data_IF_250739941032
#
_entry.id   IF_250739941032
#
_cell.length_a   1.000
_cell.length_b   1.000
_cell.length_c   1.000
_cell.angle_alpha   90.00
_cell.angle_beta   90.00
_cell.angle_gamma   90.00
#
_symmetry.space_group_name_H-M   'P 1'
#
loop_
_entity.id
_entity.type
_entity.pdbx_description
1 polymer ?
#
# COMPACT_ATOMS: atom_id res chain seq x y z
N UNK A 1 -25.07 -23.73 -8.50
CA UNK A 1 -26.33 -23.64 -7.99
C UNK A 1 -26.85 -25.30 -8.37
N UNK A 2 -26.13 -25.68 -9.12
CA UNK A 2 -26.95 -27.87 -9.48
C UNK A 2 -27.01 -28.18 -8.37
N UNK A 3 -25.52 -28.39 -7.96
CA UNK A 3 -25.28 -29.10 -6.67
C UNK A 3 -26.25 -28.71 -5.21
N UNK A 4 -26.20 -27.63 -5.10
CA UNK A 4 -26.80 -27.44 -3.77
C UNK A 4 -28.37 -27.85 -4.09
N UNK A 5 -28.95 -27.34 -4.85
CA UNK A 5 -30.22 -28.26 -5.34
C UNK A 5 -30.62 -29.43 -5.10
N UNK A 6 -29.23 -30.74 -5.15
CA UNK A 6 -29.04 -31.79 -5.67
C UNK A 6 -29.40 -32.47 -4.22
N UNK A 7 -28.80 -31.16 -2.58
CA UNK A 7 -29.00 -32.12 -1.23
C UNK A 7 -29.64 -32.05 -0.80
N UNK A 8 -29.70 -33.20 0.43
CA UNK A 8 -30.87 -33.63 0.69
C UNK A 8 -31.26 -32.79 2.37
N UNK A 9 -33.00 -32.51 1.94
CA UNK A 9 -33.14 -31.36 3.11
C UNK A 9 -32.34 -31.70 4.53
N UNK A 10 -32.52 -32.62 4.88
CA UNK A 10 -31.48 -32.69 6.29
C UNK A 10 -30.03 -31.56 6.20
N UNK A 11 -29.31 -31.49 5.23
CA UNK A 11 -28.39 -30.96 5.14
C UNK A 11 -28.76 -29.70 5.26
N UNK A 12 -29.60 -28.82 4.44
CA UNK A 12 -30.14 -27.52 4.73
C UNK A 12 -30.63 -27.22 6.32
N UNK A 13 -31.41 -27.71 7.01
CA UNK A 13 -31.61 -28.24 8.20
C UNK A 13 -30.17 -27.88 9.52
N UNK A 14 -29.67 -28.63 9.26
CA UNK A 14 -28.15 -28.70 9.85
C UNK A 14 -27.26 -27.18 9.72
N UNK A 15 -26.86 -27.37 8.01
CA UNK A 15 -25.97 -26.66 8.14
C UNK A 15 -26.30 -24.79 8.41
N UNK A 16 -27.81 -25.18 7.98
CA UNK A 16 -28.49 -23.68 7.59
C UNK A 16 -28.52 -22.82 6.70
N UNK A 17 -29.58 -22.80 6.03
CA UNK A 17 -29.84 -22.09 4.64
C UNK A 17 -29.09 -20.53 4.48
N UNK A 18 -29.32 -19.78 5.06
CA UNK A 18 -28.81 -18.75 5.16
C UNK A 18 -26.65 -18.79 5.02
N UNK A 19 -26.26 -19.44 6.08
CA UNK A 19 -25.17 -19.79 6.20
C UNK A 19 -24.83 -20.24 4.63
N UNK A 20 -24.88 -21.13 4.36
CA UNK A 20 -24.86 -21.56 2.28
C UNK A 20 -25.32 -20.50 1.15
N UNK A 21 -26.11 -19.87 1.73
CA UNK A 21 -26.59 -18.62 0.53
C UNK A 21 -24.84 -17.50 0.90
N UNK A 22 -24.42 -17.46 1.85
CA UNK A 22 -23.33 -16.34 2.41
C UNK A 22 -22.46 -16.93 1.33
N UNK A 23 -22.31 -18.15 2.10
CA UNK A 23 -20.63 -18.83 1.54
C UNK A 23 -20.78 -18.68 -0.62
N UNK A 24 -22.01 -19.19 -0.88
CA UNK A 24 -22.44 -18.83 -2.26
C UNK A 24 -22.11 -17.30 -2.91
N UNK A 25 -22.26 -16.62 -2.31
CA UNK A 25 -22.41 -14.85 -2.46
C UNK A 25 -21.00 -14.49 -2.21
N UNK A 26 -20.39 -15.24 -1.02
CA UNK A 26 -18.82 -14.33 -0.89
C UNK A 26 -18.06 -14.88 -1.59
N UNK A 27 -18.28 -16.46 -1.88
CA UNK A 27 -17.28 -17.04 -2.67
C UNK A 27 -17.59 -16.99 -4.31
N UNK A 28 -18.64 -16.39 -4.74
CA UNK A 28 -18.58 -16.02 -5.90
C UNK A 28 -17.81 -14.55 -6.10
N UNK A 29 -18.15 -13.78 -4.98
CA UNK A 29 -17.70 -12.26 -5.32
C UNK A 29 -16.18 -12.38 -5.42
N UNK A 30 -15.79 -13.50 -4.18
CA UNK A 30 -14.12 -13.34 -4.17
C UNK A 30 -13.18 -14.24 -5.55
N UNK A 31 -13.89 -14.89 -6.24
CA UNK A 31 -13.69 -15.38 -7.44
C UNK A 31 -13.40 -14.48 -8.52
N UNK A 32 -14.54 -13.63 -8.81
CA UNK A 32 -15.02 -12.40 -9.66
C UNK A 32 -13.61 -11.35 -9.23
N UNK A 33 -13.52 -10.96 -8.22
CA UNK A 33 -12.59 -10.58 -7.62
C UNK A 33 -11.35 -10.71 -8.11
N UNK A 34 -10.87 -12.03 -7.56
CA UNK A 34 -9.78 -12.65 -7.79
C UNK A 34 -9.33 -12.48 -9.69
N UNK A 35 -10.28 -13.00 -10.35
CA UNK A 35 -10.33 -13.06 -11.81
C UNK A 35 -9.84 -12.05 -12.60
N UNK A 36 -11.17 -10.66 -11.94
CA UNK A 36 -11.26 -9.87 -13.07
C UNK A 36 -10.45 -8.68 -12.24
N UNK A 37 -9.92 -8.50 -11.58
CA UNK A 37 -8.80 -7.52 -10.90
C UNK A 37 -7.26 -7.98 -10.41
N UNK A 38 -7.60 -8.81 -9.34
CA UNK A 38 -5.96 -9.13 -8.59
C UNK A 38 -5.33 -10.29 -9.40
N UNK A 39 -5.84 -11.28 -10.44
CA UNK A 39 -4.58 -11.55 -11.33
C UNK A 39 -3.84 -10.53 -12.62
N UNK A 40 -5.09 -10.08 -12.94
CA UNK A 40 -4.31 -9.13 -14.02
C UNK A 40 -3.67 -7.95 -13.44
N UNK A 41 -4.30 -7.38 -12.25
CA UNK A 41 -3.12 -6.22 -11.50
C UNK A 41 -1.87 -7.01 -11.24
N UNK A 42 -1.59 -8.16 -10.72
CA UNK A 42 -0.59 -8.81 -10.26
C UNK A 42 0.77 -8.59 -11.79
N UNK A 43 -0.17 -9.50 -12.80
CA UNK A 43 0.42 -9.64 -13.85
C UNK A 43 1.17 -7.98 -14.20
N UNK A 44 -0.06 -7.35 -14.43
CA UNK A 44 0.36 -5.83 -14.64
C UNK A 44 1.70 -5.23 -13.65
N UNK A 45 1.55 -5.22 -12.39
CA UNK A 45 2.25 -4.79 -11.57
C UNK A 45 3.77 -5.78 -11.55
N UNK A 46 4.19 -6.72 -12.63
CA UNK A 46 5.18 -7.16 -12.17
C UNK A 46 5.53 -7.38 -14.09
N UNK A 47 4.86 -7.08 -14.61
CA UNK A 47 5.31 -7.27 -16.39
C UNK A 47 5.68 -5.69 -16.37
N UNK A 48 5.40 -4.97 -15.62
CA UNK A 48 5.59 -3.14 -16.32
C UNK A 48 6.83 -2.84 -15.58
N UNK A 49 7.14 -3.22 -14.24
CA UNK A 49 8.94 -2.69 -13.94
C UNK A 49 9.63 -3.59 -14.95
N UNK A 50 9.85 -4.94 -14.89
CA UNK A 50 10.67 -5.59 -15.59
C UNK A 50 10.50 -5.14 -17.35
N UNK A 51 9.49 -5.12 -17.94
CA UNK A 51 9.65 -4.45 -19.12
C UNK A 51 10.16 -3.00 -19.58
N UNK A 52 10.04 -1.91 -18.03
CA UNK A 52 10.76 -1.05 -18.17
C UNK A 52 12.22 -0.57 -17.86
N UNK A 53 12.64 -1.68 -16.81
CA UNK A 53 13.75 -2.25 -17.10
C UNK A 53 14.90 -2.67 -18.15
N UNK A 54 14.35 -3.83 -18.78
CA UNK A 54 14.92 -4.29 -20.09
C UNK A 54 14.84 -2.95 -21.51
N UNK A 55 13.52 -2.25 -21.61
CA UNK A 55 13.19 -1.26 -22.40
C UNK A 55 14.85 -0.23 -22.37
N UNK A 56 15.11 0.16 -21.20
CA UNK A 56 15.97 1.22 -20.44
C UNK A 56 17.23 0.65 -20.60
N UNK A 57 17.57 -0.74 -20.59
CA UNK A 57 18.76 -1.44 -20.94
C UNK A 57 19.06 -1.72 -22.44
N UNK A 58 18.19 -1.93 -23.14
CA UNK A 58 18.39 -2.17 -24.62
C UNK A 58 18.64 -0.58 -25.20
N UNK A 59 17.96 -0.11 -25.10
CA UNK A 59 18.00 1.64 -25.62
C UNK A 59 19.49 2.11 -25.58
N UNK A 60 19.99 2.42 -23.89
CA UNK A 60 21.17 3.40 -23.57
C UNK A 60 21.37 2.41 -22.13
N UNK A 61 22.84 1.29 -22.11
CA UNK A 61 22.77 0.51 -20.65
C UNK A 61 23.15 1.44 -19.77
N UNK A 62 24.33 2.56 -20.31
CA UNK A 62 24.84 3.42 -19.43
C UNK A 62 23.92 4.62 -18.49
N UNK A 63 23.07 4.91 -19.34
CA UNK A 63 21.76 5.66 -18.77
C UNK A 63 20.68 5.09 -18.43
N UNK A 64 20.51 3.88 -18.45
CA UNK A 64 19.28 2.77 -18.03
C UNK A 64 20.28 2.44 -16.58
N UNK A 65 21.27 2.14 -16.40
CA UNK A 65 21.91 1.84 -14.96
C UNK A 65 22.13 3.00 -14.08
N UNK A 66 22.42 3.89 -14.59
CA UNK A 66 21.85 5.39 -14.13
C UNK A 66 20.57 5.68 -13.86
N UNK A 67 20.15 5.23 -14.12
CA UNK A 67 18.03 5.15 -13.71
C UNK A 67 17.87 3.95 -12.85
N UNK A 68 18.57 3.24 -12.74
CA UNK A 68 18.71 2.27 -11.65
C UNK A 68 18.87 2.59 -10.69
N UNK A 69 20.26 3.36 -9.57
CA UNK A 69 20.59 3.65 -8.39
C UNK A 69 18.98 4.30 -7.93
N UNK A 70 18.36 5.17 -8.08
CA UNK A 70 17.18 5.81 -7.26
C UNK A 70 16.49 4.99 -7.20
N UNK A 71 16.37 3.91 -8.25
CA UNK A 71 15.18 3.16 -7.69
C UNK A 71 15.55 1.94 -7.03
N UNK A 72 16.67 1.41 -6.87
CA UNK A 72 17.60 0.61 -5.51
C UNK A 72 17.34 1.63 -3.97
N UNK A 73 18.07 2.58 -4.89
CA UNK A 73 18.08 3.62 -3.17
C UNK A 73 16.40 3.31 -2.69
N UNK A 74 15.56 3.67 -3.29
CA UNK A 74 14.09 3.62 -2.85
C UNK A 74 13.51 2.45 -2.90
N UNK A 75 13.75 1.30 -3.21
CA UNK A 75 13.52 -0.16 -2.49
C UNK A 75 14.26 -0.46 -1.17
N UNK A 76 15.48 -0.02 -1.08
CA UNK A 76 16.06 -0.06 0.04
C UNK A 76 15.66 0.96 1.08
N UNK A 77 15.46 2.20 0.90
CA UNK A 77 14.03 2.85 1.88
C UNK A 77 12.75 2.10 2.62
N UNK A 78 12.13 1.66 1.53
CA UNK A 78 11.37 0.76 1.31
C UNK A 78 11.15 -0.54 2.05
N UNK A 79 11.97 -1.21 1.95
CA UNK A 79 12.38 -2.68 2.57
C UNK A 79 12.92 -2.02 3.98
N UNK A 80 13.68 -1.60 4.45
CA UNK A 80 13.45 -1.16 5.86
C UNK A 80 12.37 -0.77 6.52
N UNK A 81 11.57 0.01 5.98
CA UNK A 81 10.31 0.20 6.47
C UNK A 81 9.31 -1.04 6.34
N UNK A 82 9.56 -2.02 5.84
CA UNK A 82 8.99 -3.22 5.61
C UNK A 82 9.72 -4.44 6.62
N UNK A 83 9.58 -4.64 7.39
CA UNK A 83 9.87 -5.77 8.57
C UNK A 83 9.26 -5.97 9.66
N UNK A 84 10.16 -6.83 10.64
CA UNK A 84 9.05 -7.45 11.58
C UNK A 84 8.59 -6.47 12.93
N UNK A 85 9.34 -4.88 12.82
CA UNK A 85 8.70 -3.95 13.52
C UNK A 85 7.36 -3.47 12.73
N UNK A 86 7.07 -3.61 11.48
CA UNK A 86 5.85 -3.40 11.32
C UNK A 86 5.08 -4.08 11.38
N UNK A 87 4.91 -5.74 11.26
CA UNK A 87 3.86 -6.21 11.98
C UNK A 87 3.30 -6.07 13.21
N UNK A 88 5.02 -6.00 13.93
CA UNK A 88 4.52 -5.44 15.50
C UNK A 88 3.63 -4.11 15.72
N UNK A 89 3.86 -2.80 14.72
CA UNK A 89 2.98 -1.85 14.78
C UNK A 89 2.12 -1.99 13.98
N UNK A 90 1.90 -2.60 13.41
CA UNK A 90 0.39 -3.57 12.52
C UNK A 90 -0.58 -4.15 13.58
N UNK A 91 0.05 -4.71 14.31
CA UNK A 91 -0.70 -5.47 15.71
C UNK A 91 -0.87 -4.57 16.80
N UNK A 92 -0.46 -3.36 16.73
CA UNK A 92 -0.29 -2.76 18.20
C UNK A 92 -1.87 -1.39 17.36
N UNK A 93 -1.60 -1.50 16.17
CA UNK A 93 -2.68 -0.60 15.52
C UNK A 93 -3.77 -1.29 15.44
N UNK A 94 -3.75 -2.65 15.67
CA UNK A 94 -5.73 -3.12 15.18
C UNK A 94 -5.85 -3.43 16.67
N UNK A 95 -4.97 -3.80 17.64
CA UNK A 95 -5.25 -3.74 19.05
C UNK A 95 -5.84 -2.07 19.57
N UNK A 96 -5.45 -1.56 19.39
CA UNK A 96 -5.62 -0.14 19.62
C UNK A 96 -7.06 -0.17 18.74
N UNK A 97 -7.28 -0.22 18.01
CA UNK A 97 -8.94 0.53 16.99
C UNK A 97 -9.50 -0.75 17.39
N UNK A 98 -9.41 -1.97 18.02
CA UNK A 98 -10.19 -3.08 18.44
C UNK A 98 -11.06 -2.55 19.55
N UNK A 99 -9.87 -1.86 20.78
CA UNK A 99 -10.28 -1.69 21.60
C UNK A 99 -11.34 -0.71 21.49
N UNK A 100 -10.83 0.57 20.85
CA UNK A 100 -11.39 2.16 20.74
C UNK A 100 -13.00 1.60 20.42
N UNK A 101 -13.36 0.51 19.01
CA UNK A 101 -14.46 0.09 18.41
C UNK A 101 -15.37 -0.48 19.71
N UNK A 102 -14.46 -1.54 20.24
CA UNK A 102 -15.38 -2.13 21.67
C UNK A 102 -15.85 -1.02 22.94
N UNK A 103 -15.17 -0.46 23.24
CA UNK A 103 -15.76 0.99 24.28
C UNK A 103 -16.47 1.69 23.20
N UNK A 104 -16.72 1.85 21.91
CA UNK A 104 -17.73 2.57 21.07
C UNK A 104 -19.28 2.17 21.06
N UNK A 105 -19.04 0.80 21.55
CA UNK A 105 -20.64 0.17 21.44
C UNK A 105 -20.50 0.25 22.66
N UNK A 106 -19.95 -0.29 24.04
CA UNK A 106 -20.49 -0.11 25.20
C UNK A 106 -21.19 1.49 25.20
N UNK A 107 -20.38 2.27 24.33
CA UNK A 107 -20.74 3.73 24.57
C UNK A 107 -22.47 3.81 24.48
N UNK A 108 -22.65 3.56 23.13
CA UNK A 108 -23.72 3.38 22.58
C UNK A 108 -25.16 2.90 23.43
N UNK A 109 -24.18 1.58 23.73
CA UNK A 109 -25.62 0.74 24.93
C UNK A 109 -25.86 1.92 26.20
N UNK A 110 -24.21 2.24 26.84
CA UNK A 110 -24.54 3.31 27.79
C UNK A 110 -25.61 4.90 28.13
N UNK A 111 -25.87 4.47 26.69
CA UNK A 111 -26.64 6.37 26.46
C UNK A 111 -27.97 5.93 27.23
N UNK A 112 -28.73 5.61 27.08
CA UNK A 112 -30.14 5.46 27.42
C UNK A 112 -30.13 5.37 28.92
N UNK A 113 -28.87 4.66 30.01
CA UNK A 113 -29.03 4.68 30.99
C UNK A 113 -28.56 6.24 31.73
N UNK A 114 -27.25 6.31 31.13
CA UNK A 114 -26.93 7.87 31.43
C UNK A 114 -28.36 8.89 31.30
N UNK A 115 -29.00 9.02 30.22
CA UNK A 115 -30.65 10.02 30.03
C UNK A 115 -31.17 9.36 31.37
N UNK A 116 -31.58 8.41 31.94
CA UNK A 116 -32.17 8.45 32.51
C UNK A 116 -31.68 8.70 33.99
N UNK A 117 -30.62 7.71 34.24
CA UNK A 117 -30.37 8.35 35.51
C UNK A 117 -29.66 9.69 35.91
N UNK A 118 -29.33 10.69 34.64
CA UNK A 118 -29.10 11.85 34.82
C UNK A 118 -27.99 12.09 35.02
N UNK A 119 -26.61 10.99 34.95
CA UNK A 119 -25.36 11.16 35.29
C UNK A 119 -24.39 12.04 34.02
N UNK A 120 -23.53 12.26 34.29
CA UNK A 120 -22.56 13.37 33.44
C UNK A 120 -21.78 12.55 32.22
N UNK A 121 -21.49 12.83 31.23
CA UNK A 121 -21.19 11.95 29.89
C UNK A 121 -19.42 11.79 30.03
N UNK A 122 -19.55 12.43 31.53
CA UNK A 122 -17.71 12.10 31.79
C UNK A 122 -17.52 10.59 32.54
N UNK A 123 -19.05 9.56 32.53
CA UNK A 123 -19.34 8.30 32.84
C UNK A 123 -18.17 7.21 31.66
N UNK A 124 -17.88 8.26 30.31
CA UNK A 124 -17.41 7.27 29.40
C UNK A 124 -15.95 7.81 29.26
N UNK A 125 -15.65 8.01 30.31
CA UNK A 125 -13.80 7.83 30.47
C UNK A 125 -13.30 7.17 29.56
N UNK A 126 -13.42 5.96 29.68
CA UNK A 126 -13.16 4.51 28.80
C UNK A 126 -12.71 4.85 27.04
N UNK A 127 -13.69 5.35 26.88
CA UNK A 127 -14.40 5.55 25.52
C UNK A 127 -13.25 6.79 24.88
N UNK A 128 -13.43 7.78 25.18
CA UNK A 128 -12.36 9.12 25.89
C UNK A 128 -11.01 9.01 25.39
N UNK A 129 -10.60 7.87 26.36
CA UNK A 129 -8.84 7.49 26.82
C UNK A 129 -8.60 6.69 25.92
N UNK A 130 -9.18 5.68 25.29
CA UNK A 130 -9.39 4.74 24.27
C UNK A 130 -9.07 5.45 22.62
N UNK A 131 -9.80 6.90 22.60
CA UNK A 131 -9.34 7.78 21.31
C UNK A 131 -8.05 8.19 21.39
N UNK A 132 -7.96 8.48 22.86
CA UNK A 132 -6.78 9.10 23.07
C UNK A 132 -5.21 7.98 22.64
N UNK A 133 -5.48 6.86 23.20
CA UNK A 133 -4.53 6.09 23.01
C UNK A 133 -4.43 5.75 21.29
N UNK A 134 -5.32 5.32 20.55
CA UNK A 134 -5.52 5.46 18.98
C UNK A 134 -4.85 6.36 19.06
N UNK A 135 -5.23 7.43 18.92
CA UNK A 135 -4.63 8.57 18.57
C UNK A 135 -2.95 8.92 18.60
N UNK A 136 -2.66 8.84 19.50
CA UNK A 136 -1.17 9.44 19.89
C UNK A 136 -0.05 7.88 19.40
N UNK A 137 -0.98 6.37 19.36
CA UNK A 137 -0.41 5.80 18.26
C UNK A 137 -0.38 6.12 16.82
N UNK A 138 -1.13 6.16 15.98
CA UNK A 138 -1.63 6.95 14.69
C UNK A 138 -0.14 7.98 14.63
N UNK A 139 -0.54 9.02 15.35
CA UNK A 139 0.17 10.50 15.25
C UNK A 139 1.59 9.90 15.19
N UNK A 140 2.08 8.76 16.63
CA UNK A 140 3.73 8.36 16.25
C UNK A 140 4.07 7.80 15.54
N UNK A 141 3.39 6.62 15.00
CA UNK A 141 3.73 5.93 14.07
C UNK A 141 3.59 6.77 12.18
N UNK A 142 3.00 7.85 11.91
CA UNK A 142 2.84 9.00 11.08
C UNK A 142 4.24 9.60 11.26
N UNK A 143 4.75 9.97 12.47
CA UNK A 143 5.84 10.55 12.74
C UNK A 143 7.01 9.81 12.41
N UNK A 144 7.38 8.25 12.76
CA UNK A 144 8.13 7.79 12.34
C UNK A 144 8.10 7.20 10.37
N UNK A 145 7.38 7.25 10.36
CA UNK A 145 7.40 6.85 9.17
C UNK A 145 7.72 7.94 7.62
N UNK A 146 7.27 9.36 8.65
CA UNK A 146 7.93 10.60 7.54
C UNK A 146 9.48 10.71 7.23
N UNK A 147 10.22 10.30 8.07
CA UNK A 147 11.75 10.00 7.66
C UNK A 147 12.17 9.21 6.20
N UNK A 148 11.90 8.30 6.92
CA UNK A 148 12.01 6.79 5.55
C UNK A 148 11.32 7.33 4.07
N UNK A 149 9.75 7.82 4.45
CA UNK A 149 8.84 8.68 3.09
C UNK A 149 9.73 9.86 2.69
N UNK A 150 10.47 10.56 3.70
CA UNK A 150 10.82 11.80 2.66
C UNK A 150 12.14 11.20 1.83
N UNK A 151 13.33 10.48 2.55
CA UNK A 151 13.80 9.59 1.72
C UNK A 151 13.60 9.05 0.38
N UNK A 152 12.51 8.09 0.39
CA UNK A 152 11.76 7.71 -0.82
C UNK A 152 11.46 8.59 -2.01
N UNK A 153 10.56 9.83 -1.50
CA UNK A 153 10.12 10.70 -2.16
C UNK A 153 11.73 11.60 -2.78
N UNK A 154 12.69 11.49 -2.12
CA UNK A 154 14.37 12.40 -2.26
C UNK A 154 14.52 11.42 -2.99
N UNK A 155 14.68 10.50 -2.84
CA UNK A 155 15.28 9.51 -4.30
C UNK A 155 14.93 9.36 -5.13
N UNK A 156 13.60 8.98 -5.67
CA UNK A 156 12.59 9.21 -6.90
C UNK A 156 13.22 10.37 -7.49
N UNK A 157 12.99 11.41 -6.86
CA UNK A 157 12.71 12.78 -7.56
C UNK A 157 14.11 13.26 -8.06
N UNK A 158 15.34 12.36 -7.36
CA UNK A 158 16.77 12.81 -7.95
C UNK A 158 17.27 12.16 -8.96
N UNK A 159 16.07 11.21 -9.82
CA UNK A 159 16.51 10.44 -10.92
C UNK A 159 16.92 11.84 -12.21
N UNK A 160 16.65 12.99 -12.24
CA UNK A 160 16.67 13.99 -13.14
C UNK A 160 18.15 14.83 -12.97
N UNK A 161 18.63 14.83 -11.89
CA UNK A 161 19.66 15.19 -11.03
C UNK A 161 21.15 14.14 -11.49
N UNK A 162 20.62 12.91 -11.39
CA UNK A 162 21.75 11.63 -11.71
C UNK A 162 21.40 11.86 -13.67
N UNK A 163 20.91 12.19 -14.37
CA UNK A 163 20.29 12.57 -15.71
C UNK A 163 21.28 13.26 -16.07
N UNK A 164 21.36 14.91 -15.23
CA UNK A 164 22.12 15.70 -15.88
C UNK A 164 23.21 15.34 -15.31
N UNK A 165 23.43 14.97 -14.41
CA UNK A 165 25.10 14.21 -14.34
C UNK A 165 25.64 13.45 -15.09
N UNK A 166 24.92 12.47 -15.83
CA UNK A 166 24.80 11.24 -16.36
C UNK A 166 25.63 12.44 -17.68
N UNK A 167 24.40 13.37 -18.43
CA UNK A 167 24.99 14.35 -19.18
C UNK A 167 26.38 14.64 -19.27
N UNK A 168 26.58 15.16 -18.07
CA UNK A 168 28.01 15.95 -17.99
C UNK A 168 29.36 15.33 -17.99
N UNK A 169 28.67 14.07 -17.61
CA UNK A 169 30.06 12.29 -17.55
C UNK A 169 30.13 12.40 -19.41
N UNK A 170 29.22 11.71 -19.83
CA UNK A 170 28.96 10.65 -20.99
C UNK A 170 28.47 11.30 -22.08
N UNK A 171 27.87 12.93 -22.20
CA UNK A 171 27.37 13.43 -23.13
C UNK A 171 28.75 14.03 -23.61
N UNK A 172 29.54 14.31 -23.32
CA UNK A 172 30.69 14.66 -24.57
C UNK A 172 30.80 16.29 -24.59
N UNK A 173 30.05 16.94 -23.00
CA UNK A 173 30.35 18.59 -23.01
C UNK A 173 31.79 18.75 -22.89
N UNK A 174 32.34 18.45 -22.38
CA UNK A 174 34.18 18.52 -22.27
C UNK A 174 34.89 18.52 -23.78
N UNK A 175 34.36 18.24 -24.99
CA UNK A 175 34.94 18.33 -26.05
C UNK A 175 34.09 18.28 -27.17
N UNK A 176 33.21 19.42 -26.76
CA UNK A 176 32.19 20.20 -27.61
C UNK A 176 31.42 19.40 -28.81
N UNK A 177 31.51 18.36 -29.14
CA UNK A 177 30.73 17.52 -29.96
C UNK A 177 29.79 16.92 -29.41
N UNK A 178 28.16 17.37 -29.42
CA UNK A 178 26.95 16.46 -28.59
C UNK A 178 26.94 15.44 -30.20
N UNK A 179 26.69 14.34 -29.36
CA UNK A 179 26.29 13.55 -30.46
C UNK A 179 24.79 13.47 -30.60
N UNK A 180 24.10 13.42 -31.45
CA UNK A 180 22.55 13.54 -32.09
C UNK A 180 21.83 12.16 -31.29
N UNK A 181 22.61 10.74 -31.59
CA UNK A 181 22.42 10.20 -30.63
C UNK A 181 21.90 9.92 -29.13
N UNK A 182 23.05 10.66 -28.43
CA UNK A 182 22.81 10.38 -27.18
C UNK A 182 21.94 11.80 -26.61
N UNK A 183 21.63 12.30 -27.87
CA UNK A 183 20.54 13.74 -26.82
C UNK A 183 19.19 13.15 -26.91
N UNK A 184 18.76 12.35 -28.70
CA UNK A 184 17.13 11.38 -28.58
C UNK A 184 17.36 10.29 -27.12
N UNK A 185 18.66 9.47 -26.69
CA UNK A 185 18.54 9.20 -26.19
C UNK A 185 18.24 9.25 -24.63
N UNK A 186 19.08 10.85 -24.37
CA UNK A 186 18.63 11.79 -23.16
C UNK A 186 17.26 12.17 -23.11
N UNK A 187 16.34 12.29 -24.55
CA UNK A 187 15.05 12.97 -24.42
C UNK A 187 13.94 11.48 -24.00
N UNK A 188 14.57 10.43 -24.77
CA UNK A 188 13.63 9.16 -24.52
C UNK A 188 13.61 9.19 -22.83
N UNK A 189 14.85 9.19 -22.37
CA UNK A 189 14.80 9.06 -20.71
C UNK A 189 13.99 9.61 -20.00
N UNK A 190 14.29 11.08 -20.41
CA UNK A 190 13.23 12.32 -19.70
C UNK A 190 12.12 12.12 -19.69
N UNK A 191 11.53 11.55 -20.91
CA UNK A 191 9.93 11.49 -21.39
C UNK A 191 9.34 10.05 -20.32
N UNK A 192 10.24 9.74 -20.35
CA UNK A 192 10.07 7.53 -20.13
C UNK A 192 10.25 7.63 -18.12
N UNK A 193 10.92 8.37 -17.78
CA UNK A 193 11.20 9.01 -16.05
C UNK A 193 10.21 9.95 -15.86
N UNK A 194 9.20 9.08 -14.99
CA UNK A 194 8.47 10.22 -14.17
C UNK A 194 8.85 11.39 -13.04
#
# INVERSE_FOLDING_TARGET
MRHILTLPLGFMDEEGSGKVRKIVNESSAATETYIAHQLPDKCVATATPVGLVLLLLVFDWRLGLLCLIPVVIAFVVMSCMMGDNMKKKMAEYQNALEEMSSEAVEYVRGIPVVKTFGQSVFSFKRFRDSIKKYEKWTVSYTKDLRIPMMGYTAAINAVFAILIAGTFLFGGVKSGTVNNTFLLNLMFYIIITP
#
